data_IF_492193361629
#
_entry.id   IF_492193361629
#
_cell.length_a   1.000
_cell.length_b   1.000
_cell.length_c   1.000
_cell.angle_alpha   90.00
_cell.angle_beta   90.00
_cell.angle_gamma   90.00
#
_symmetry.space_group_name_H-M   'P 1'
#
loop_
_entity.id
_entity.type
_entity.pdbx_description
1 polymer ?
#
# COMPACT_ATOMS: atom_id res chain seq x y z
N UNK A 1 -10.35 -0.62 -23.20
CA UNK A 1 -11.44 -0.20 -23.90
C UNK A 1 -10.02 -0.64 -25.47
N UNK A 2 -9.58 0.16 -25.56
CA UNK A 2 -8.65 0.56 -26.64
C UNK A 2 -8.54 -0.76 -27.86
N UNK A 3 -7.66 -1.54 -26.93
CA UNK A 3 -7.08 -2.77 -27.10
C UNK A 3 -8.36 -4.06 -27.60
N UNK A 4 -9.24 -4.00 -26.52
CA UNK A 4 -10.76 -4.38 -26.82
C UNK A 4 -11.34 -4.90 -28.41
N UNK A 5 -11.67 -3.10 -28.62
CA UNK A 5 -11.85 -2.44 -30.06
C UNK A 5 -10.80 -2.80 -31.25
N UNK A 6 -9.92 -2.94 -30.97
CA UNK A 6 -9.09 -2.83 -31.87
C UNK A 6 -8.56 -1.73 -32.71
N UNK A 7 -8.77 -1.67 -34.13
CA UNK A 7 -8.23 -0.53 -35.31
C UNK A 7 -9.32 0.44 -35.52
N UNK A 8 -10.97 -0.40 -34.76
CA UNK A 8 -11.98 0.32 -34.39
C UNK A 8 -11.68 1.97 -33.70
N UNK A 9 -10.83 1.39 -32.75
CA UNK A 9 -10.97 2.51 -31.33
C UNK A 9 -10.08 3.75 -31.86
N UNK A 10 -9.41 3.95 -32.48
CA UNK A 10 -8.64 4.79 -33.40
C UNK A 10 -9.61 5.48 -34.54
N UNK A 11 -10.58 5.44 -34.95
CA UNK A 11 -11.63 5.86 -35.95
C UNK A 11 -11.79 6.97 -35.48
N UNK A 12 -12.16 8.35 -35.80
CA UNK A 12 -13.13 9.46 -35.70
C UNK A 12 -14.31 9.22 -36.46
N UNK A 13 -15.36 9.34 -35.78
CA UNK A 13 -16.67 9.45 -36.34
C UNK A 13 -18.02 8.92 -35.05
N UNK A 14 -19.32 8.98 -35.57
CA UNK A 14 -20.89 9.09 -35.32
C UNK A 14 -20.51 7.55 -34.50
N UNK A 15 -19.40 6.90 -34.70
CA UNK A 15 -19.82 5.34 -34.23
C UNK A 15 -18.67 5.15 -33.35
N UNK A 16 -17.43 5.89 -33.42
CA UNK A 16 -16.71 5.53 -32.25
C UNK A 16 -16.47 6.60 -30.96
N UNK A 17 -16.61 6.03 -30.15
CA UNK A 17 -16.99 6.85 -28.56
C UNK A 17 -15.47 7.06 -28.01
N UNK A 18 -14.41 5.75 -28.48
CA UNK A 18 -13.34 5.57 -27.60
C UNK A 18 -12.04 6.93 -27.84
N UNK A 19 -12.39 7.26 -28.82
CA UNK A 19 -11.05 7.64 -29.65
C UNK A 19 -11.26 9.66 -28.68
N UNK A 20 -12.09 9.73 -28.95
CA UNK A 20 -12.31 11.14 -28.30
C UNK A 20 -11.91 11.20 -26.53
N UNK A 21 -12.56 10.62 -25.91
CA UNK A 21 -12.44 10.05 -24.95
C UNK A 21 -10.73 9.79 -24.71
N UNK A 22 -9.85 8.81 -25.69
CA UNK A 22 -8.41 8.78 -25.14
C UNK A 22 -8.14 9.91 -25.55
N UNK A 23 -8.18 10.70 -26.34
CA UNK A 23 -7.89 12.08 -26.65
C UNK A 23 -7.95 13.24 -25.78
N UNK A 24 -8.98 12.89 -24.83
CA UNK A 24 -9.19 13.78 -23.47
C UNK A 24 -8.10 13.41 -22.26
N UNK A 25 -7.87 11.91 -22.07
CA UNK A 25 -7.22 11.77 -21.15
C UNK A 25 -6.19 12.83 -20.79
N UNK A 26 -5.30 12.54 -21.27
CA UNK A 26 -4.20 13.56 -21.01
C UNK A 26 -4.74 15.08 -20.01
N UNK A 27 -5.86 15.86 -20.57
CA UNK A 27 -5.94 16.70 -19.61
C UNK A 27 -6.27 16.80 -18.42
N UNK A 28 -6.98 15.12 -17.88
CA UNK A 28 -6.75 14.48 -16.27
C UNK A 28 -5.42 15.27 -15.69
N UNK A 29 -3.90 15.10 -16.01
CA UNK A 29 -2.50 14.93 -15.60
C UNK A 29 -2.30 16.42 -15.21
N UNK A 30 -2.69 17.40 -15.80
CA UNK A 30 -3.04 18.89 -15.93
C UNK A 30 -4.02 19.66 -14.76
N UNK A 31 -5.65 18.94 -14.86
CA UNK A 31 -6.58 19.39 -14.04
C UNK A 31 -6.63 19.18 -13.00
N UNK A 32 -6.38 17.82 -12.26
CA UNK A 32 -7.01 16.69 -11.69
C UNK A 32 -5.29 16.74 -10.57
N UNK A 33 -4.80 17.64 -10.89
CA UNK A 33 -2.88 16.96 -10.11
C UNK A 33 -2.40 15.80 -11.09
N UNK A 34 -0.78 15.64 -11.30
CA UNK A 34 -0.49 15.02 -11.84
C UNK A 34 -0.56 13.42 -10.46
N UNK A 35 -0.88 12.40 -10.63
CA UNK A 35 -1.25 10.77 -10.37
C UNK A 35 0.30 11.39 -9.14
N UNK A 36 1.53 10.87 -10.24
CA UNK A 36 2.91 11.02 -9.24
C UNK A 36 3.01 12.38 -7.86
N UNK A 37 2.35 13.42 -8.28
CA UNK A 37 2.19 14.24 -6.90
C UNK A 37 1.21 13.97 -5.79
N UNK A 38 0.03 13.54 -5.59
CA UNK A 38 -0.76 12.65 -5.08
C UNK A 38 -0.22 11.32 -4.74
N UNK A 39 0.35 10.78 -5.05
CA UNK A 39 0.86 9.36 -4.70
C UNK A 39 2.05 9.46 -3.66
N UNK A 40 3.46 10.25 -4.79
CA UNK A 40 4.49 10.98 -3.57
C UNK A 40 3.48 11.71 -2.39
N UNK A 41 3.47 12.53 -2.74
CA UNK A 41 3.79 13.61 -1.63
C UNK A 41 2.13 13.59 -0.75
N UNK A 42 1.27 13.58 -0.81
CA UNK A 42 -0.36 13.56 -0.53
C UNK A 42 -0.13 12.02 0.30
N UNK A 43 -0.62 10.84 -0.47
CA UNK A 43 -0.95 9.70 0.09
C UNK A 43 0.41 9.18 1.04
N UNK A 44 1.57 9.39 0.43
CA UNK A 44 2.91 9.08 1.96
C UNK A 44 2.79 10.06 2.77
N UNK A 45 3.57 11.26 1.99
CA UNK A 45 4.84 12.43 2.49
C UNK A 45 4.16 13.11 3.39
N UNK A 46 2.52 13.59 3.19
CA UNK A 46 1.55 14.62 4.44
C UNK A 46 0.66 13.29 5.31
N UNK A 47 0.47 11.69 4.57
CA UNK A 47 0.26 11.20 5.12
C UNK A 47 0.85 10.28 6.52
N UNK A 48 1.74 9.76 6.31
CA UNK A 48 2.96 8.87 7.16
C UNK A 48 3.11 10.43 8.44
N UNK A 49 3.15 11.58 7.66
CA UNK A 49 3.47 12.79 9.33
C UNK A 49 2.25 12.74 9.90
N UNK A 50 1.18 12.86 9.63
CA UNK A 50 0.02 13.35 10.46
C UNK A 50 -0.39 11.96 10.54
N UNK A 51 -0.65 10.90 10.29
CA UNK A 51 -1.04 9.48 10.53
C UNK A 51 0.21 8.82 11.57
N UNK A 52 0.74 8.99 11.24
CA UNK A 52 2.33 8.46 12.52
C UNK A 52 1.88 9.14 13.96
N UNK A 53 1.90 8.23 14.92
CA UNK A 53 1.30 8.77 16.16
C UNK A 53 2.35 9.36 17.02
N UNK A 54 3.62 9.62 16.36
CA UNK A 54 4.44 10.22 16.87
C UNK A 54 5.13 11.54 16.03
N UNK A 55 5.61 11.35 14.88
CA UNK A 55 6.33 12.14 14.24
C UNK A 55 5.97 13.80 14.11
N UNK A 56 4.22 13.70 14.19
CA UNK A 56 3.78 14.86 13.78
C UNK A 56 4.73 16.16 15.27
N UNK A 57 3.89 15.51 16.54
CA UNK A 57 4.30 16.19 17.29
C UNK A 57 5.96 16.12 18.16
N UNK A 58 6.44 14.95 17.29
CA UNK A 58 8.39 15.07 17.18
C UNK A 58 8.60 16.55 16.33
N UNK A 59 8.40 16.51 15.31
CA UNK A 59 8.49 17.66 14.31
C UNK A 59 8.17 18.94 14.33
N UNK A 60 6.81 19.33 15.56
CA UNK A 60 6.28 20.55 16.05
C UNK A 60 7.46 20.92 17.10
N UNK A 61 7.92 19.96 17.88
CA UNK A 61 9.23 20.19 19.18
C UNK A 61 10.30 20.77 18.87
N UNK A 62 10.88 19.50 17.47
CA UNK A 62 12.06 20.43 16.87
C UNK A 62 12.28 21.66 16.43
N UNK A 63 10.44 22.26 16.10
CA UNK A 63 10.85 23.68 15.40
C UNK A 63 10.06 24.67 16.62
N UNK A 64 9.95 24.43 17.82
CA UNK A 64 9.96 25.08 18.94
C UNK A 64 11.31 26.03 19.33
N UNK A 65 10.31 27.57 19.30
CA UNK A 65 11.93 28.13 19.54
C UNK A 65 12.10 28.28 20.75
N UNK A 66 11.63 27.55 22.03
CA UNK A 66 12.10 27.34 23.31
C UNK A 66 12.68 25.97 23.09
N UNK A 67 14.00 25.78 22.90
CA UNK A 67 15.08 24.42 22.83
C UNK A 67 14.71 24.10 24.19
N UNK A 68 14.84 24.19 25.22
CA UNK A 68 14.72 23.68 26.41
C UNK A 68 13.37 23.20 26.69
N UNK A 69 12.89 24.19 26.89
CA UNK A 69 10.80 23.14 27.30
C UNK A 69 10.80 22.08 26.00
N UNK A 70 10.88 22.25 24.53
CA UNK A 70 11.12 21.08 24.03
C UNK A 70 11.93 20.06 24.32
N UNK A 71 12.92 20.22 24.41
CA UNK A 71 14.03 18.57 24.71
C UNK A 71 13.32 17.99 25.78
N UNK A 72 13.21 18.93 27.11
CA UNK A 72 12.31 17.67 27.65
C UNK A 72 11.05 16.88 27.54
N UNK A 73 10.47 17.72 26.57
CA UNK A 73 9.05 16.40 25.90
C UNK A 73 9.30 15.76 25.16
N UNK A 74 10.98 16.48 24.30
CA UNK A 74 11.18 15.21 22.87
C UNK A 74 11.63 14.17 23.57
N UNK A 75 12.16 14.46 24.38
CA UNK A 75 13.19 13.05 25.03
C UNK A 75 12.11 12.15 25.21
N UNK A 76 11.16 11.88 26.35
CA UNK A 76 10.29 10.64 26.67
C UNK A 76 9.53 10.60 25.74
N UNK A 77 8.78 11.35 24.71
CA UNK A 77 8.19 11.16 22.96
C UNK A 77 9.29 9.96 22.16
N UNK A 78 10.52 10.62 22.44
CA UNK A 78 11.12 10.00 21.33
C UNK A 78 11.19 8.30 22.14
N UNK A 79 11.30 7.95 22.91
CA UNK A 79 11.66 6.53 23.99
C UNK A 79 9.72 6.24 23.62
N UNK A 80 9.10 6.70 23.58
CA UNK A 80 7.36 5.95 23.38
C UNK A 80 7.76 5.72 21.57
N UNK A 81 8.29 6.74 20.66
CA UNK A 81 8.27 5.73 19.33
C UNK A 81 9.28 5.09 19.12
N UNK A 82 10.37 4.79 19.78
CA UNK A 82 11.77 3.57 19.58
C UNK A 82 10.55 2.20 20.52
N UNK A 83 10.18 2.60 21.51
CA UNK A 83 9.28 1.47 21.95
C UNK A 83 7.81 0.94 20.95
N UNK A 84 7.55 1.66 20.31
CA UNK A 84 6.21 1.44 18.86
C UNK A 84 7.19 1.01 17.99
N UNK A 85 8.23 1.26 17.69
CA UNK A 85 9.25 0.49 16.63
C UNK A 85 9.22 -0.88 16.60
N UNK A 86 10.10 -1.18 17.96
CA UNK A 86 10.11 -2.53 18.33
C UNK A 86 9.33 -3.20 18.24
N UNK A 87 8.11 -2.41 18.98
CA UNK A 87 6.82 -3.52 18.79
C UNK A 87 6.46 -4.21 18.04
N UNK A 88 6.25 -2.72 16.06
CA UNK A 88 5.85 -3.03 15.11
C UNK A 88 7.30 -4.10 14.46
N UNK A 89 8.26 -4.11 14.72
CA UNK A 89 9.24 -4.93 14.87
C UNK A 89 9.03 -6.34 14.95
N UNK A 90 8.79 -6.76 16.31
CA UNK A 90 8.03 -7.69 16.68
C UNK A 90 6.87 -8.67 16.01
N UNK A 91 6.07 -7.64 15.87
CA UNK A 91 5.12 -7.90 15.15
C UNK A 91 4.73 -8.94 13.72
N UNK A 92 5.63 -7.85 12.74
CA UNK A 92 5.96 -8.29 11.59
C UNK A 92 7.22 -9.36 11.81
N UNK A 93 7.80 -9.92 12.17
CA UNK A 93 8.79 -11.23 12.92
C UNK A 93 7.82 -12.25 13.14
N UNK A 94 6.37 -12.07 13.84
CA UNK A 94 5.73 -13.34 14.19
C UNK A 94 4.76 -13.15 13.32
N UNK A 95 4.30 -12.16 12.49
CA UNK A 95 3.52 -12.08 11.79
C UNK A 95 4.29 -13.32 10.31
N UNK A 96 5.32 -12.64 10.14
CA UNK A 96 6.17 -13.67 9.25
C UNK A 96 6.16 -14.99 9.15
N UNK A 97 6.00 -15.56 10.42
CA UNK A 97 6.27 -16.95 10.89
C UNK A 97 4.61 -17.47 10.85
N UNK A 98 4.11 -16.34 11.25
CA UNK A 98 2.25 -17.51 11.87
C UNK A 98 1.80 -16.84 10.31
N UNK A 99 1.88 -16.04 9.39
CA UNK A 99 1.18 -15.93 8.54
C UNK A 99 0.05 -14.82 8.91
N UNK A 100 0.22 -14.41 10.05
CA UNK A 100 -0.42 -12.90 9.92
C UNK A 100 -1.61 -13.04 11.28
N UNK A 101 -2.50 -12.18 11.78
CA UNK A 101 -3.35 -11.68 12.63
C UNK A 101 -4.62 -13.02 12.88
N UNK A 102 -5.18 -13.38 13.46
CA UNK A 102 -6.57 -13.68 13.63
C UNK A 102 -7.38 -12.59 13.54
N UNK A 103 -7.25 -11.27 13.55
CA UNK A 103 -7.86 -10.16 13.74
C UNK A 103 -9.01 -9.77 12.35
N UNK A 104 -9.92 -10.03 12.46
CA UNK A 104 -10.71 -10.01 11.40
C UNK A 104 -12.01 -9.44 11.26
N UNK A 105 -13.04 -8.84 10.58
CA UNK A 105 -13.78 -8.48 11.07
C UNK A 105 -15.24 -9.49 11.48
N UNK A 106 -16.13 -8.81 11.98
CA UNK A 106 -17.19 -9.39 12.63
C UNK A 106 -18.11 -10.16 11.94
N UNK A 107 -17.69 -9.47 10.59
CA UNK A 107 -18.66 -10.06 9.53
C UNK A 107 -17.77 -11.52 8.82
N UNK A 108 -16.56 -11.51 8.98
CA UNK A 108 -15.53 -12.69 8.11
C UNK A 108 -16.00 -13.70 7.95
N UNK A 109 -15.98 -14.30 6.99
CA UNK A 109 -16.53 -15.84 6.33
C UNK A 109 -15.20 -16.75 6.48
N UNK A 110 -15.30 -17.88 6.17
CA UNK A 110 -14.07 -18.52 5.83
C UNK A 110 -13.72 -18.15 4.57
N UNK A 111 -13.73 -17.64 3.85
CA UNK A 111 -13.00 -16.68 2.64
C UNK A 111 -12.22 -15.55 2.58
N UNK A 112 -12.77 -14.41 3.63
CA UNK A 112 -12.41 -13.22 3.71
C UNK A 112 -11.21 -13.33 5.05
N UNK A 113 -11.46 -14.17 5.96
CA UNK A 113 -10.26 -14.29 7.27
C UNK A 113 -8.68 -14.67 6.77
N UNK A 114 -8.29 -15.92 5.70
CA UNK A 114 -6.98 -15.50 5.22
C UNK A 114 -6.65 -14.17 4.90
N UNK A 115 -7.55 -13.51 4.02
CA UNK A 115 -7.02 -12.26 3.26
C UNK A 115 -6.94 -11.25 4.77
N UNK A 116 -7.62 -11.58 5.91
CA UNK A 116 -7.75 -10.37 7.09
C UNK A 116 -5.96 -10.76 7.76
N UNK A 117 -5.63 -11.84 8.12
CA UNK A 117 -4.70 -12.15 8.42
C UNK A 117 -3.43 -11.86 7.69
N UNK A 118 -3.42 -11.51 6.08
CA UNK A 118 -2.23 -11.03 5.05
C UNK A 118 -2.39 -9.64 5.28
N UNK A 119 -3.39 -8.78 5.05
CA UNK A 119 -3.11 -7.54 5.17
C UNK A 119 -3.06 -7.16 6.27
N UNK A 120 -3.27 -7.82 7.82
CA UNK A 120 -2.64 -7.36 8.92
C UNK A 120 -1.23 -7.23 9.03
N UNK A 121 -0.79 -8.76 8.46
CA UNK A 121 0.88 -8.70 8.43
C UNK A 121 1.07 -7.53 7.52
N UNK A 122 1.02 -7.50 6.11
CA UNK A 122 1.46 -6.72 5.44
C UNK A 122 1.29 -5.35 5.91
N UNK A 123 0.58 -4.73 6.83
CA UNK A 123 0.47 -3.21 7.57
C UNK A 123 1.52 -3.29 8.74
N UNK A 124 1.43 -4.40 8.86
CA UNK A 124 2.70 -4.27 10.09
C UNK A 124 3.72 -3.81 9.48
N UNK A 125 4.27 -5.20 8.57
CA UNK A 125 5.74 -4.93 7.22
C UNK A 125 5.47 -3.38 6.70
N UNK A 126 4.46 -2.70 6.15
CA UNK A 126 4.34 -1.52 5.85
C UNK A 126 4.86 -0.44 7.04
N UNK A 127 4.19 -0.86 8.40
CA UNK A 127 4.54 0.20 9.59
C UNK A 127 6.20 0.23 9.52
N UNK A 128 6.33 -1.11 9.94
CA UNK A 128 8.12 -1.29 9.93
C UNK A 128 9.10 -0.64 8.87
N UNK A 129 8.75 -0.62 7.59
CA UNK A 129 9.66 -0.65 6.71
C UNK A 129 9.35 1.88 6.42
N UNK A 130 8.37 2.11 6.78
CA UNK A 130 7.69 3.53 6.88
C UNK A 130 8.75 3.46 7.86
N UNK A 131 9.09 3.44 9.02
CA UNK A 131 9.42 3.54 10.37
C UNK A 131 11.60 3.92 9.88
N UNK A 132 11.37 2.69 9.22
CA UNK A 132 13.02 2.28 8.81
C UNK A 132 13.33 3.67 7.54
N UNK A 133 12.48 3.57 6.93
CA UNK A 133 12.96 4.92 5.74
C UNK A 133 12.54 6.41 6.24
N UNK A 134 12.01 6.69 7.23
CA UNK A 134 11.84 7.64 7.82
C UNK A 134 12.53 8.10 8.85
N UNK A 135 13.50 7.47 9.30
CA UNK A 135 14.73 7.49 10.58
C UNK A 135 15.58 7.29 9.93
N UNK A 136 15.84 6.54 8.71
CA UNK A 136 17.21 6.68 7.98
C UNK A 136 17.62 8.19 6.58
N UNK A 137 16.45 8.55 6.11
CA UNK A 137 16.25 9.22 4.82
C UNK A 137 15.73 10.74 5.72
N UNK A 138 15.09 10.46 6.78
CA UNK A 138 14.09 12.06 7.51
C UNK A 138 13.87 12.79 6.08
N UNK A 139 14.18 14.28 5.79
CA UNK A 139 14.12 14.90 4.60
C UNK A 139 14.49 14.81 3.32
N UNK A 140 15.25 13.60 3.12
CA UNK A 140 15.66 13.27 2.07
C UNK A 140 14.91 12.67 1.14
N UNK A 141 14.09 11.73 2.04
CA UNK A 141 12.57 10.58 1.18
C UNK A 141 11.51 11.69 0.67
N UNK A 142 11.63 13.09 0.92
CA UNK A 142 11.04 13.77 0.19
C UNK A 142 11.00 13.90 -1.39
N UNK A 143 12.93 14.03 -1.82
CA UNK A 143 13.42 14.03 -2.73
C UNK A 143 13.97 13.00 -3.65
N UNK A 144 13.63 11.98 -2.91
CA UNK A 144 13.95 10.14 -3.47
C UNK A 144 12.30 9.76 -3.92
N UNK A 145 11.88 10.35 -4.83
CA UNK A 145 10.01 10.18 -4.96
C UNK A 145 9.93 8.97 -5.65
N UNK A 146 10.49 7.97 -6.38
CA UNK A 146 10.06 7.02 -6.46
C UNK A 146 10.40 5.65 -5.31
N UNK A 147 10.94 6.27 -4.01
CA UNK A 147 10.97 5.54 -3.03
C UNK A 147 9.79 6.05 -2.05
N UNK A 148 9.13 7.01 -2.07
CA UNK A 148 7.83 7.36 -1.48
C UNK A 148 6.99 7.24 -2.32
N UNK A 149 6.69 7.02 -3.44
CA UNK A 149 6.10 6.81 -4.44
C UNK A 149 5.84 5.35 -4.26
N UNK A 150 6.98 4.05 -4.47
CA UNK A 150 6.32 2.62 -3.71
C UNK A 150 5.56 2.92 -2.37
N UNK A 151 6.27 3.42 -1.26
CA UNK A 151 5.42 3.48 0.22
C UNK A 151 4.29 3.75 -0.03
N UNK A 152 3.97 4.90 -0.84
CA UNK A 152 2.58 4.89 -1.05
C UNK A 152 1.57 3.95 -2.22
N UNK A 153 2.48 3.07 -2.87
CA UNK A 153 1.40 2.23 -3.84
C UNK A 153 1.38 0.80 -2.90
N UNK A 154 2.37 0.83 -1.65
CA UNK A 154 1.90 -0.13 -0.29
C UNK A 154 1.07 0.06 -0.11
N UNK A 155 0.73 1.07 0.77
CA UNK A 155 -0.35 1.88 1.54
C UNK A 155 -1.87 1.92 0.77
N UNK A 156 -1.45 2.06 -0.90
CA UNK A 156 -2.98 2.64 -1.32
C UNK A 156 -3.53 1.09 -1.71
N UNK A 157 -2.36 -0.05 -1.97
CA UNK A 157 -2.93 -0.88 -2.57
C UNK A 157 -3.67 -2.34 -1.20
N UNK A 158 -2.94 -1.94 0.11
CA UNK A 158 -3.57 -2.09 1.08
C UNK A 158 -4.79 -1.75 1.67
N UNK A 159 -5.38 -0.24 1.29
CA UNK A 159 -6.57 -0.11 1.05
C UNK A 159 -7.50 -0.37 0.63
N UNK A 160 -6.72 -0.63 -0.66
CA UNK A 160 -7.92 -1.49 -1.74
C UNK A 160 -7.92 -2.72 -1.87
N UNK A 161 -7.25 -3.51 -1.18
CA UNK A 161 -7.60 -4.77 -0.38
C UNK A 161 -8.43 -4.54 0.49
N UNK A 162 -8.32 -3.62 1.54
CA UNK A 162 -9.39 -3.67 2.47
C UNK A 162 -10.73 -2.88 2.13
N UNK A 163 -10.40 -2.38 1.21
CA UNK A 163 -12.23 -1.87 0.62
C UNK A 163 -12.96 -2.95 -0.34
N UNK A 164 -11.81 -4.20 -1.19
CA UNK A 164 -12.58 -5.41 -1.81
C UNK A 164 -13.65 -6.57 -0.94
N UNK A 165 -12.29 -6.30 0.58
CA UNK A 165 -13.29 -7.55 1.43
C UNK A 165 -14.39 -6.42 2.00
N UNK A 166 -14.19 -5.46 2.44
CA UNK A 166 -15.72 -4.79 2.91
C UNK A 166 -17.14 -4.52 1.94
N UNK A 167 -16.41 -4.61 0.67
CA UNK A 167 -17.44 -4.64 -0.82
C UNK A 167 -17.86 -5.62 -0.67
N UNK A 168 -17.34 -7.21 -0.48
CA UNK A 168 -17.43 -8.30 -0.57
C UNK A 168 -18.79 -8.48 0.65
N UNK A 169 -17.98 -8.69 1.65
CA UNK A 169 -18.78 -8.67 3.18
C UNK A 169 -20.76 -8.04 3.17
N UNK A 170 -20.35 -6.58 2.51
CA UNK A 170 -21.43 -6.14 2.74
C UNK A 170 -22.59 -6.07 1.47
N UNK A 171 -21.97 -7.19 0.35
CA UNK A 171 -22.93 -7.97 -0.81
C UNK A 171 -23.49 -8.98 -0.38
N UNK A 172 -24.22 -10.05 -1.53
CA UNK A 172 -24.48 -11.24 -1.49
C UNK A 172 -23.96 -11.93 -1.31
N UNK A 173 -22.72 -11.50 -1.12
CA UNK A 173 -21.66 -13.06 -1.23
C UNK A 173 -21.56 -14.35 -1.81
N UNK A 174 -22.09 -13.83 -3.43
CA UNK A 174 -22.76 -15.06 -4.29
C UNK A 174 -21.06 -15.80 -4.79
N UNK A 175 -21.53 -16.57 -5.43
CA UNK A 175 -19.85 -16.92 -6.03
C UNK A 175 -19.45 -16.16 -7.08
N UNK A 176 -20.20 -15.70 -7.66
CA UNK A 176 -19.93 -14.94 -8.84
C UNK A 176 -19.10 -13.49 -7.87
N UNK A 177 -19.64 -12.49 -6.72
CA UNK A 177 -18.63 -11.67 -6.17
C UNK A 177 -17.54 -12.33 -5.54
N UNK A 178 -17.96 -13.32 -4.97
CA UNK A 178 -16.87 -14.11 -4.18
C UNK A 178 -15.24 -13.95 -5.30
N UNK A 179 -15.63 -14.59 -6.76
CA UNK A 179 -14.55 -15.16 -7.42
C UNK A 179 -14.13 -13.92 -8.35
N UNK A 180 -14.57 -12.39 -7.80
CA UNK A 180 -14.36 -11.12 -8.28
C UNK A 180 -13.65 -10.94 -7.48
N UNK A 181 -13.95 -10.67 -6.24
CA UNK A 181 -12.94 -10.64 -4.46
C UNK A 181 -11.68 -11.18 -5.15
N UNK A 182 -12.17 -12.53 -5.26
CA UNK A 182 -10.33 -13.05 -5.17
C UNK A 182 -9.87 -12.89 -6.39
N UNK A 183 -10.13 -12.63 -7.16
CA UNK A 183 -9.29 -12.04 -8.26
C UNK A 183 -8.70 -10.49 -7.86
N UNK A 184 -9.50 -9.69 -7.58
CA UNK A 184 -8.77 -8.19 -7.06
C UNK A 184 -8.58 -8.34 -6.08
N UNK A 185 -8.27 -9.05 -4.80
CA UNK A 185 -7.66 -9.19 -3.63
C UNK A 185 -6.02 -9.82 -4.26
N UNK A 186 -6.41 -10.82 -4.60
CA UNK A 186 -4.89 -11.46 -4.96
C UNK A 186 -3.92 -10.40 -6.13
N UNK A 187 -4.80 -9.82 -6.74
CA UNK A 187 -3.88 -8.61 -8.03
C UNK A 187 -3.68 -7.38 -6.89
N UNK A 188 -4.31 -7.19 -5.77
CA UNK A 188 -3.62 -6.21 -4.68
C UNK A 188 -2.67 -6.37 -4.16
N UNK A 189 -2.73 -7.26 -3.66
CA UNK A 189 -1.99 -8.00 -2.79
C UNK A 189 -0.90 -8.21 -3.40
N UNK A 190 -0.85 -8.87 -4.64
CA UNK A 190 0.51 -9.05 -5.03
C UNK A 190 1.33 -7.71 -5.59
N UNK A 191 0.51 -6.49 -5.98
CA UNK A 191 1.00 -5.35 -6.22
C UNK A 191 1.74 -4.83 -4.86
N UNK A 192 1.14 -5.38 -3.79
CA UNK A 192 1.62 -4.50 -2.66
C UNK A 192 2.90 -5.11 -2.49
N UNK A 193 3.39 -6.90 -2.62
CA UNK A 193 4.84 -7.32 -2.50
C UNK A 193 5.29 -6.83 -3.62
N UNK A 194 4.81 -6.61 -4.91
CA UNK A 194 6.14 -5.90 -5.80
C UNK A 194 6.78 -4.83 -5.25
N UNK A 195 5.72 -3.91 -4.89
CA UNK A 195 5.75 -2.41 -4.32
C UNK A 195 7.53 -2.89 -3.05
N UNK A 196 7.25 -3.71 -2.03
CA UNK A 196 7.72 -3.59 -1.10
C UNK A 196 8.94 -4.70 -1.53
N UNK A 197 9.37 -5.30 -2.69
CA UNK A 197 10.55 -5.65 -3.50
C UNK A 197 11.07 -4.49 -3.88
N UNK A 198 10.58 -3.73 -4.54
CA UNK A 198 11.03 -2.57 -5.68
C UNK A 198 11.37 -1.58 -4.58
N UNK A 199 10.84 -1.22 -3.42
CA UNK A 199 11.71 -0.72 -2.24
C UNK A 199 12.92 -1.12 -1.99
N UNK A 200 13.06 -2.27 -1.44
CA UNK A 200 14.17 -2.50 -0.71
C UNK A 200 15.03 -2.82 -1.67
N UNK A 201 15.11 -3.21 -2.75
CA UNK A 201 16.21 -3.56 -4.09
C UNK A 201 16.73 -2.12 -4.52
N UNK A 202 15.83 -1.06 -4.11
CA UNK A 202 16.25 0.66 -4.38
C UNK A 202 16.64 1.22 -2.89
N UNK A 203 16.10 0.76 -2.21
CA UNK A 203 17.14 1.59 -0.84
C UNK A 203 18.56 1.96 -0.67
N UNK A 204 18.60 3.34 -0.42
CA UNK A 204 20.04 2.88 -0.52
C UNK A 204 21.11 2.14 0.72
N UNK A 205 20.59 2.55 1.89
CA UNK A 205 21.35 1.96 3.26
C UNK A 205 20.39 0.58 2.72
N UNK A 206 21.38 -0.35 2.14
CA UNK A 206 21.07 -2.05 1.66
C UNK A 206 21.02 -2.90 2.95
N UNK A 207 22.33 -2.71 3.88
CA UNK A 207 22.20 -3.39 4.82
C UNK A 207 20.93 -3.34 5.65
N UNK A 208 20.01 -2.35 6.01
CA UNK A 208 18.53 -1.85 6.66
C UNK A 208 17.61 -2.54 6.03
N UNK A 209 17.59 -2.58 4.58
CA UNK A 209 16.83 -2.94 3.46
C UNK A 209 16.83 -4.19 3.86
N UNK A 210 17.98 -5.52 3.77
CA UNK A 210 18.10 -6.36 4.07
C UNK A 210 17.71 -6.81 4.76
N UNK A 211 18.06 -6.39 5.82
CA UNK A 211 17.23 -6.59 7.69
C UNK A 211 16.08 -6.16 7.93
N UNK A 212 15.31 -5.40 7.10
CA UNK A 212 14.06 -5.41 7.30
C UNK A 212 13.38 -6.28 5.98
N UNK A 213 13.91 -6.28 5.23
CA UNK A 213 13.53 -7.81 4.07
C UNK A 213 12.87 -9.20 4.67
N UNK A 214 13.98 -9.18 5.31
CA UNK A 214 14.01 -10.46 6.15
C UNK A 214 13.14 -10.86 7.22
N UNK A 215 13.10 -9.77 7.74
CA UNK A 215 12.01 -9.47 8.68
C UNK A 215 10.47 -10.10 8.21
N UNK A 216 10.55 -8.72 7.17
CA UNK A 216 9.34 -8.80 6.62
C UNK A 216 8.51 -10.26 5.87
N UNK A 217 9.85 -10.26 4.94
CA UNK A 217 9.76 -11.34 4.08
C UNK A 217 10.77 -12.59 4.25
N UNK A 218 10.70 -13.35 5.47
CA UNK A 218 11.86 -14.60 6.07
C UNK A 218 12.00 -15.49 5.28
N UNK A 219 10.47 -15.82 4.11
CA UNK A 219 10.62 -17.12 3.36
C UNK A 219 10.15 -16.69 1.85
N UNK A 220 10.88 -15.54 1.73
CA UNK A 220 10.67 -15.00 0.38
C UNK A 220 9.41 -14.48 -0.18
N UNK A 221 8.91 -14.45 -1.71
CA UNK A 221 7.60 -14.12 -1.96
C UNK A 221 6.38 -14.91 -1.79
N UNK A 222 5.84 -14.45 -0.24
CA UNK A 222 4.40 -15.80 -0.59
C UNK A 222 3.31 -14.94 -1.35
N UNK A 223 3.18 -14.37 -1.76
CA UNK A 223 1.68 -14.40 -2.86
C UNK A 223 2.18 -13.98 -4.38
N UNK A 224 1.63 -15.13 -5.34
CA UNK A 224 1.18 -15.79 -6.32
C UNK A 224 0.58 -14.73 -6.98
N UNK A 225 1.00 -13.76 -8.63
CA UNK A 225 0.05 -13.71 -9.59
C UNK A 225 -0.88 -14.39 -9.68
N UNK A 226 -2.68 -13.51 -9.92
CA UNK A 226 -3.33 -14.14 -10.04
C UNK A 226 -3.34 -15.22 -11.48
N UNK A 227 -4.15 -16.47 -11.30
CA UNK A 227 -3.78 -17.34 -12.44
C UNK A 227 -4.47 -17.17 -13.48
N UNK A 228 -4.36 -17.76 -14.74
CA UNK A 228 -5.03 -17.32 -16.19
C UNK A 228 -6.29 -17.82 -15.87
N UNK A 229 -6.48 -19.34 -15.09
CA UNK A 229 -7.48 -20.33 -14.75
C UNK A 229 -8.66 -19.14 -14.27
N UNK A 230 -8.29 -18.77 -12.97
CA UNK A 230 -9.42 -17.69 -11.97
C UNK A 230 -9.97 -16.42 -13.28
N UNK A 231 -8.64 -15.78 -13.82
CA UNK A 231 -9.09 -14.86 -15.02
C UNK A 231 -10.07 -15.10 -16.04
N UNK A 232 -10.18 -15.94 -16.53
CA UNK A 232 -10.96 -17.01 -17.49
C UNK A 232 -12.28 -16.97 -16.47
N UNK A 233 -12.18 -18.02 -15.40
CA UNK A 233 -13.86 -17.92 -14.49
C UNK A 233 -14.28 -16.66 -14.39
N UNK A 234 -13.70 -15.78 -13.92
CA UNK A 234 -14.35 -14.06 -14.00
C UNK A 234 -14.62 -13.55 -15.03
N UNK A 235 -13.93 -13.61 -16.38
CA UNK A 235 -14.08 -13.13 -17.41
C UNK A 235 -15.46 -13.84 -18.12
N UNK A 236 -15.99 -15.00 -17.55
CA UNK A 236 -16.99 -15.91 -17.91
C UNK A 236 -18.58 -15.64 -17.12
N UNK A 237 -17.97 -15.12 -15.86
CA UNK A 237 -19.09 -14.08 -15.07
C UNK A 237 -19.57 -13.20 -15.53
N UNK A 238 -19.14 -12.71 -17.05
CA UNK A 238 -19.41 -10.66 -17.09
C UNK A 238 -20.00 -11.23 -18.39
N UNK A 239 -19.76 -12.55 -18.81
CA UNK A 239 -20.99 -12.51 -20.03
C UNK A 239 -22.33 -12.75 -19.70
#
# INVERSE_FOLDING_TARGET
GMDVVGGRAIQLGPRNFLALTYQSIPVAITVEGANILTRSLMIFGQGSMRCHPYLFEELQLLQSDDKQAALKQFNPLLFKHLAYTFNRAAKAIAFGFTGGSDQASKQADDFSKPYYALINRLSADFALTADMALGLLAGDLKRKEMLSGRLADIHAHLFIATAILKFYEYGQRTDAEKKHAELALNKALYNVQEAFYGFYENFPVKIAAWLVKLICFPFGRPIDKPSDQLKQEVAQLLL
#
